data_IF_945154234451
#
_entry.id   IF_945154234451
#
_cell.length_a   1.000
_cell.length_b   1.000
_cell.length_c   1.000
_cell.angle_alpha   90.00
_cell.angle_beta   90.00
_cell.angle_gamma   90.00
#
_symmetry.space_group_name_H-M   'P 1'
#
loop_
_entity.id
_entity.type
_entity.pdbx_description
1 polymer ?
#
# COMPACT_ATOMS: atom_id res chain seq x y z
N UNK A 1 -3.77 -15.07 5.07
CA UNK A 1 -2.41 -14.96 6.05
C UNK A 1 -1.68 -13.59 5.63
N UNK A 2 -2.38 -12.88 6.21
CA UNK A 2 -1.25 -11.35 5.98
C UNK A 2 -2.16 -9.89 7.07
N UNK A 3 -0.91 -8.81 7.10
CA UNK A 3 -1.10 -7.94 8.27
C UNK A 3 -1.68 -7.17 7.10
N UNK A 4 -3.06 -5.85 7.34
CA UNK A 4 -3.45 -4.81 6.45
C UNK A 4 -2.86 -3.36 7.41
N UNK A 5 -2.05 -2.41 7.10
CA UNK A 5 -1.75 -1.49 7.76
C UNK A 5 -2.71 -0.43 7.06
N UNK A 6 -3.98 -0.78 7.78
CA UNK A 6 -4.98 -0.01 7.07
C UNK A 6 -5.33 1.75 7.08
N UNK A 7 -4.71 2.25 7.76
CA UNK A 7 -4.43 3.58 8.36
C UNK A 7 -3.08 4.68 7.56
N UNK A 8 -3.10 5.47 7.13
CA UNK A 8 -2.25 5.73 6.36
C UNK A 8 -1.03 6.36 7.37
N UNK A 9 -0.99 6.35 8.47
CA UNK A 9 -0.29 6.76 9.75
C UNK A 9 0.97 5.25 10.29
N UNK A 10 -0.42 4.56 9.98
CA UNK A 10 0.24 2.87 10.64
C UNK A 10 1.83 2.42 10.03
N UNK A 11 1.82 3.06 8.30
CA UNK A 11 3.19 2.87 7.74
C UNK A 11 4.52 3.47 8.55
N UNK A 12 4.13 4.72 9.37
CA UNK A 12 5.12 5.51 9.68
C UNK A 12 6.08 5.09 10.89
N UNK A 13 5.20 4.14 11.42
CA UNK A 13 5.81 3.82 12.53
C UNK A 13 5.96 2.15 12.78
N UNK A 14 5.21 1.15 11.76
CA UNK A 14 5.44 -0.27 11.66
C UNK A 14 5.73 -0.66 10.32
N UNK A 15 7.10 -1.78 10.77
CA UNK A 15 7.53 -2.42 9.13
C UNK A 15 7.31 -3.85 9.09
N UNK A 16 8.11 -4.27 8.32
CA UNK A 16 7.85 -5.77 7.85
C UNK A 16 8.85 -6.67 8.96
N UNK A 17 9.93 -6.09 9.88
CA UNK A 17 10.23 -6.70 11.06
C UNK A 17 9.29 -6.75 12.24
N UNK A 18 8.49 -5.73 12.51
CA UNK A 18 7.65 -5.84 13.74
C UNK A 18 6.17 -7.01 13.44
N UNK A 19 6.32 -7.83 12.03
CA UNK A 19 5.36 -8.48 11.75
C UNK A 19 5.98 -10.22 10.79
N UNK A 20 5.54 -11.11 11.67
CA UNK A 20 5.78 -12.36 11.47
C UNK A 20 5.18 -13.14 10.29
N UNK A 21 4.35 -12.07 9.33
CA UNK A 21 3.31 -11.89 8.53
C UNK A 21 3.59 -11.24 7.64
N UNK A 22 3.29 -11.02 6.07
CA UNK A 22 3.32 -10.34 5.02
C UNK A 22 2.73 -8.81 5.35
N UNK A 23 3.39 -8.16 5.26
CA UNK A 23 2.55 -6.75 5.41
C UNK A 23 2.08 -6.08 4.27
N UNK A 24 0.54 -6.06 4.04
CA UNK A 24 0.06 -5.07 2.77
C UNK A 24 -0.43 -3.18 3.70
N UNK A 25 0.53 -2.53 2.67
CA UNK A 25 0.44 -1.13 2.85
C UNK A 25 -0.91 -0.71 2.07
N UNK A 26 -1.97 -0.21 2.97
CA UNK A 26 -2.88 0.27 1.90
C UNK A 26 -2.69 1.79 1.58
N UNK A 27 -2.19 2.35 1.58
CA UNK A 27 -1.47 3.99 1.19
C UNK A 27 -0.41 3.40 0.27
N UNK A 28 0.61 2.21 0.23
CA UNK A 28 0.97 1.98 -1.22
C UNK A 28 0.49 1.65 -1.94
N UNK A 29 -0.21 0.84 -1.86
CA UNK A 29 -1.39 0.01 -2.73
C UNK A 29 -2.22 0.98 -3.17
N UNK A 30 -2.74 2.05 -2.93
CA UNK A 30 -3.78 2.68 -3.69
C UNK A 30 -2.78 3.62 -4.04
N UNK A 31 -1.79 4.17 -3.91
CA UNK A 31 -1.06 5.37 -4.89
C UNK A 31 -0.66 4.83 -5.88
N UNK A 32 -0.17 3.24 -5.97
CA UNK A 32 -0.07 2.62 -7.36
C UNK A 32 -1.15 2.51 -8.02
N UNK A 33 -2.12 1.92 -7.40
CA UNK A 33 -2.92 1.62 -8.28
C UNK A 33 -3.54 3.34 -8.81
N UNK A 34 -3.85 3.94 -8.47
CA UNK A 34 -4.06 5.71 -8.55
C UNK A 34 -3.02 6.25 -10.05
N UNK A 35 -1.65 6.14 -9.54
CA UNK A 35 -0.59 6.21 -10.57
C UNK A 35 -1.04 5.18 -12.21
N UNK A 36 -1.18 4.16 -12.04
CA UNK A 36 -1.97 3.12 -13.20
C UNK A 36 -3.03 3.58 -13.54
N UNK A 37 -4.03 3.97 -13.03
CA UNK A 37 -5.10 4.09 -14.06
C UNK A 37 -4.93 5.79 -14.57
N UNK A 38 -3.85 6.68 -13.77
CA UNK A 38 -3.67 8.01 -14.14
C UNK A 38 -3.07 7.31 -15.73
N UNK A 39 -2.21 6.80 -15.49
CA UNK A 39 -1.36 6.39 -16.87
C UNK A 39 -2.30 5.76 -18.06
N UNK A 40 -2.83 5.15 -17.56
CA UNK A 40 -4.12 4.18 -18.57
C UNK A 40 -5.07 4.91 -19.03
N UNK A 41 -5.49 5.94 -18.58
CA UNK A 41 -6.53 7.19 -18.75
C UNK A 41 -5.41 8.23 -19.83
N UNK A 42 -3.94 8.19 -19.77
CA UNK A 42 -3.23 9.30 -21.02
C UNK A 42 -2.76 8.82 -21.70
N UNK A 43 -3.31 7.34 -22.33
CA UNK A 43 -2.92 6.66 -23.51
C UNK A 43 -4.49 6.56 -24.21
N UNK A 44 -5.14 6.57 -23.87
CA UNK A 44 -6.85 6.84 -24.82
C UNK A 44 -7.11 8.38 -24.82
#
# INVERSE_FOLDING_TARGET
>A
DAVVLGCTEIPLLVTQEDSSLPILDSTRLLARAALRRAVETMTQ
#
